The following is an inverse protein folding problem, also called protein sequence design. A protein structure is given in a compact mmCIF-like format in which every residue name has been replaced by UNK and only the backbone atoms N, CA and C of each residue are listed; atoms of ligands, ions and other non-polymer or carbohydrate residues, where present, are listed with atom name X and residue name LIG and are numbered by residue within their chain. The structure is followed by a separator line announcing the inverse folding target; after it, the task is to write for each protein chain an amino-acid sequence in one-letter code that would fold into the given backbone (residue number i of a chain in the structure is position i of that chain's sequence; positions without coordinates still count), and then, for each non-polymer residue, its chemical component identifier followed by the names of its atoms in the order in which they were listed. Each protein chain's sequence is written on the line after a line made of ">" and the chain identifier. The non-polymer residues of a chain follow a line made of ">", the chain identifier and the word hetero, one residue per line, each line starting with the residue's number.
data_IF_635126751488
#
_entry.id   IF_635126751488
#
_cell.length_a   1.000
_cell.length_b   1.000
_cell.length_c   1.000
_cell.angle_alpha   90.00
_cell.angle_beta   90.00
_cell.angle_gamma   90.00
#
_symmetry.space_group_name_H-M   'P 1'
#
loop_
_entity.id
_entity.type
_entity.pdbx_description
1 polymer ?
#
# COMPACT_ATOMS: atom_id res chain seq x y z
N UNK A 1 -2.70 27.09 -18.56
CA UNK A 1 -3.12 25.70 -18.85
C UNK A 1 -3.34 25.65 -20.48
N UNK A 2 -2.87 24.60 -21.27
CA UNK A 2 -3.48 24.38 -22.01
C UNK A 2 -4.77 24.03 -21.85
N UNK A 3 -5.60 23.70 -23.04
CA UNK A 3 -7.02 23.69 -23.20
C UNK A 3 -6.93 21.93 -23.41
N UNK A 4 -7.39 21.45 -22.49
CA UNK A 4 -7.74 19.94 -23.05
C UNK A 4 -8.85 20.05 -23.73
N UNK A 5 -8.56 19.55 -25.19
CA UNK A 5 -9.17 19.11 -26.13
C UNK A 5 -9.51 17.54 -25.82
N UNK A 6 -10.31 17.27 -25.20
CA UNK A 6 -10.76 16.08 -24.89
C UNK A 6 -11.41 15.48 -26.21
N UNK A 7 -10.65 14.60 -26.93
CA UNK A 7 -10.99 13.60 -27.81
C UNK A 7 -11.86 12.29 -26.96
N UNK A 8 -13.63 12.33 -27.74
CA UNK A 8 -14.24 11.05 -27.30
C UNK A 8 -13.43 9.72 -27.35
N UNK A 9 -13.22 9.39 -25.90
CA UNK A 9 -12.55 7.73 -25.52
C UNK A 9 -13.37 6.66 -26.70
N UNK A 10 -13.00 5.79 -26.96
CA UNK A 10 -14.14 4.63 -27.27
C UNK A 10 -14.03 3.70 -25.95
N UNK A 11 -14.56 2.82 -25.90
CA UNK A 11 -14.54 1.38 -24.86
C UNK A 11 -13.24 0.94 -25.08
N UNK A 12 -11.87 1.05 -23.69
CA UNK A 12 -11.14 0.56 -24.05
C UNK A 12 -9.80 1.02 -24.50
N UNK A 13 -10.02 2.31 -24.93
CA UNK A 13 -8.67 3.28 -25.63
C UNK A 13 -7.98 4.01 -24.23
N UNK A 14 -7.05 4.25 -24.26
CA UNK A 14 -6.27 4.72 -23.09
C UNK A 14 -6.65 6.28 -22.92
N UNK A 15 -6.63 6.83 -22.14
CA UNK A 15 -7.19 8.04 -21.99
C UNK A 15 -5.53 9.01 -22.64
N UNK A 16 -5.68 10.02 -23.34
CA UNK A 16 -4.45 10.73 -24.16
C UNK A 16 -4.00 11.68 -23.31
N UNK A 17 -4.98 12.06 -22.43
CA UNK A 17 -4.36 13.25 -20.93
C UNK A 17 -3.76 12.68 -19.64
N UNK A 18 -3.80 11.37 -20.11
CA UNK A 18 -3.57 10.13 -18.46
C UNK A 18 -2.44 11.13 -17.96
N UNK A 19 -0.92 11.71 -18.51
CA UNK A 19 0.23 12.39 -17.62
C UNK A 19 -0.15 14.02 -18.13
N UNK A 20 -1.39 14.40 -18.01
CA UNK A 20 -1.49 15.94 -18.36
C UNK A 20 -1.95 16.05 -16.38
N UNK A 21 -0.78 16.97 -16.18
CA UNK A 21 -0.82 17.38 -14.62
C UNK A 21 -1.69 18.72 -14.64
N UNK A 22 -2.21 18.62 -13.16
CA UNK A 22 -3.00 20.13 -13.08
C UNK A 22 -1.89 21.13 -11.75
N UNK A 23 -1.73 19.75 -10.93
CA UNK A 23 -0.36 20.34 -9.76
C UNK A 23 0.89 20.50 -10.09
N UNK A 24 1.64 21.02 -9.37
CA UNK A 24 3.25 20.90 -9.60
C UNK A 24 3.32 19.38 -9.27
N UNK A 25 4.99 18.95 -9.73
CA UNK A 25 5.54 17.74 -9.24
C UNK A 25 6.22 18.31 -7.57
N UNK A 26 5.56 17.59 -6.71
CA UNK A 26 6.39 17.85 -5.34
C UNK A 26 7.50 16.57 -5.41
N UNK A 27 8.12 16.96 -4.83
CA UNK A 27 9.26 16.05 -4.27
C UNK A 27 9.64 16.18 -3.02
N UNK A 28 10.54 15.39 -2.23
CA UNK A 28 10.77 15.30 -0.67
C UNK A 28 11.90 16.20 -0.44
N UNK A 29 11.64 16.48 0.56
CA UNK A 29 13.26 17.10 0.99
C UNK A 29 13.97 15.93 1.86
N UNK A 30 15.33 15.77 1.86
CA UNK A 30 15.73 15.20 3.09
C UNK A 30 15.26 14.60 4.19
N UNK A 31 15.14 13.18 4.21
CA UNK A 31 14.88 13.03 5.58
C UNK A 31 13.18 13.21 5.78
N UNK A 32 12.58 13.54 5.02
CA UNK A 32 10.91 13.17 4.82
C UNK A 32 10.14 12.40 5.16
N UNK A 33 9.33 12.05 5.98
CA UNK A 33 8.84 10.55 5.67
C UNK A 33 7.31 10.33 5.78
N UNK A 34 6.63 9.22 5.10
CA UNK A 34 5.64 9.17 4.67
C UNK A 34 5.38 7.71 5.00
N UNK A 35 3.87 7.41 5.75
CA UNK A 35 3.13 6.33 6.47
C UNK A 35 2.19 5.83 5.12
N UNK A 36 2.04 4.93 4.56
CA UNK A 36 0.59 4.41 3.97
C UNK A 36 0.03 2.92 4.62
N UNK A 37 -1.37 3.74 5.71
CA UNK A 37 -1.67 1.77 6.45
C UNK A 37 -2.64 1.31 5.56
N UNK A 38 -3.00 -0.15 5.87
CA UNK A 38 -3.62 -0.15 5.11
C UNK A 38 -4.52 -1.19 6.33
N UNK A 39 -5.71 -0.99 5.88
CA UNK A 39 -7.17 -1.78 6.66
C UNK A 39 -8.30 -2.13 5.90
N UNK A 40 -7.60 -2.87 4.56
CA UNK A 40 -8.77 -3.27 3.59
C UNK A 40 -8.25 -4.91 3.40
N UNK A 41 -8.97 -5.80 2.90
CA UNK A 41 -9.04 -7.07 3.12
C UNK A 41 -8.39 -6.79 1.44
N UNK A 42 -7.93 -8.64 1.06
CA UNK A 42 -7.21 -8.35 -0.35
C UNK A 42 -8.49 -8.40 -1.76
N UNK A 43 -9.93 -8.78 -1.68
CA UNK A 43 -10.57 -8.42 -2.35
C UNK A 43 -11.41 -7.27 -2.44
N UNK A 44 -11.09 -6.74 -2.18
CA UNK A 44 -11.11 -4.58 -2.15
C UNK A 44 -10.07 -4.64 -2.83
N UNK A 45 -9.61 -4.72 -3.85
CA UNK A 45 -8.44 -4.64 -4.13
C UNK A 45 -8.24 -3.34 -4.82
N UNK A 46 -8.77 -2.51 -6.15
CA UNK A 46 -9.13 -1.51 -6.12
C UNK A 46 -8.53 -0.41 -5.29
N UNK A 47 -9.35 -0.69 -3.93
CA UNK A 47 -8.63 0.74 -2.80
C UNK A 47 -7.48 0.42 -2.60
N UNK A 48 -6.90 -0.82 -2.16
CA UNK A 48 -5.69 -1.63 -1.77
C UNK A 48 -4.63 -1.21 -2.71
N UNK A 49 -4.60 -1.38 -4.04
CA UNK A 49 -3.92 -1.29 -5.39
C UNK A 49 -3.67 0.34 -5.44
N UNK A 50 -4.87 1.24 -5.29
CA UNK A 50 -4.38 3.02 -5.46
C UNK A 50 -3.68 3.16 -4.47
N UNK A 51 -4.02 2.78 -3.00
CA UNK A 51 -2.77 3.11 -2.43
C UNK A 51 -1.00 2.54 -2.18
N UNK A 52 -1.43 1.43 -3.08
CA UNK A 52 -0.03 0.68 -3.03
C UNK A 52 0.66 1.50 -3.84
N UNK A 53 -0.21 1.71 -4.88
CA UNK A 53 0.43 3.02 -5.85
C UNK A 53 0.51 4.17 -5.28
N UNK A 54 0.22 4.57 -4.53
CA UNK A 54 0.70 6.47 -3.63
C UNK A 54 1.61 5.84 -3.62
N UNK A 55 2.02 4.51 -1.98
CA UNK A 55 2.87 4.31 -1.17
C UNK A 55 4.34 4.56 -2.54
N UNK A 56 4.38 3.44 -3.72
CA UNK A 56 5.26 3.46 -4.46
C UNK A 56 5.31 4.97 -4.96
N UNK A 57 4.95 5.69 -5.37
CA UNK A 57 5.20 7.46 -5.53
C UNK A 57 5.57 8.10 -4.78
N UNK A 58 5.61 8.02 -3.19
CA UNK A 58 5.72 8.81 -2.70
C UNK A 58 7.01 8.09 -2.11
N UNK A 59 7.44 6.78 -2.33
CA UNK A 59 8.82 6.24 -2.48
C UNK A 59 9.75 7.23 -3.47
N UNK A 60 9.32 7.06 -4.55
CA UNK A 60 10.28 7.81 -5.88
C UNK A 60 9.64 9.80 -5.87
N UNK A 61 9.16 9.88 -5.04
CA UNK A 61 8.96 11.46 -4.90
C UNK A 61 10.60 11.84 -3.88
N UNK A 62 11.14 10.59 -3.33
CA UNK A 62 12.12 10.89 -2.18
C UNK A 62 11.66 10.76 -0.45
N UNK A 63 10.33 10.43 -0.59
CA UNK A 63 9.77 10.46 1.18
C UNK A 63 10.66 8.88 1.53
N UNK A 64 10.79 9.04 2.66
CA UNK A 64 11.11 7.55 3.30
C UNK A 64 10.02 6.98 3.86
N UNK A 65 9.61 6.24 2.88
CA UNK A 65 8.20 5.67 2.47
C UNK A 65 7.75 4.09 3.55
N UNK A 66 7.05 4.10 5.17
CA UNK A 66 6.92 2.80 5.35
C UNK A 66 5.26 2.75 5.00
N UNK A 67 4.85 1.11 5.18
CA UNK A 67 3.46 0.45 4.95
C UNK A 67 3.49 -0.07 6.26
N UNK A 68 2.38 -0.05 6.80
CA UNK A 68 1.62 -0.54 7.91
C UNK A 68 0.24 -1.27 7.79
N UNK A 69 0.40 -2.30 7.82
CA UNK A 69 -0.44 -3.72 7.40
C UNK A 69 -1.34 -3.81 8.91
N UNK A 70 -2.55 -3.44 9.34
CA UNK A 70 -2.98 -3.72 10.52
C UNK A 70 -4.93 -4.66 10.25
N UNK A 71 -4.91 -5.05 11.61
CA UNK A 71 -6.87 -5.41 11.30
C UNK A 71 -6.57 -6.24 9.93
N UNK A 72 -7.79 -6.11 9.28
CA UNK A 72 -7.92 -7.08 8.16
C UNK A 72 -6.01 -6.93 6.78
N UNK A 73 -5.96 -5.54 6.90
CA UNK A 73 -4.94 -5.38 6.07
C UNK A 73 -3.91 -5.83 6.04
N UNK A 74 -3.60 -6.82 7.30
CA UNK A 74 -2.37 -8.07 7.55
C UNK A 74 -2.68 -9.11 6.19
N UNK A 75 -4.05 -9.22 5.52
CA UNK A 75 -4.24 -10.44 4.82
C UNK A 75 -3.39 -10.00 3.21
N UNK A 76 -3.22 -8.24 2.89
CA UNK A 76 -2.27 -8.07 2.04
C UNK A 76 -1.03 -8.54 1.79
N UNK A 77 -0.84 -8.56 3.40
CA UNK A 77 0.86 -9.58 3.67
C UNK A 77 0.93 -10.51 3.68
N UNK A 78 0.01 -11.54 2.98
CA UNK A 78 0.26 -12.85 2.85
C UNK A 78 0.49 -13.49 1.41
N UNK A 79 1.38 -14.30 1.58
CA UNK A 79 2.15 -15.25 0.52
C UNK A 79 0.92 -15.98 -0.28
N UNK A 80 -0.06 -16.50 0.22
CA UNK A 80 -1.13 -17.24 -0.51
C UNK A 80 -2.34 -16.61 -0.78
N UNK A 81 -2.78 -15.19 -0.08
CA UNK A 81 -3.62 -14.61 -0.24
C UNK A 81 -4.78 -14.98 0.63
N UNK A 82 -6.00 -14.37 0.95
CA UNK A 82 -6.83 -14.80 1.91
C UNK A 82 -8.54 -13.85 0.79
N UNK A 83 -9.41 -15.24 1.27
CA UNK A 83 -9.32 -16.42 1.55
C UNK A 83 -8.44 -17.70 1.00
N UNK A 84 -8.03 -18.86 1.54
CA UNK A 84 -6.86 -19.47 0.77
C UNK A 84 -7.40 -20.09 -0.29
N UNK A 85 -7.74 -19.28 -1.66
CA UNK A 85 -7.79 -19.60 -2.50
C UNK A 85 -7.32 -20.29 -4.05
N UNK A 86 -6.07 -19.73 -3.26
CA UNK A 86 -5.01 -19.72 -4.24
C UNK A 86 -4.58 -18.41 -5.26
N UNK A 87 -3.61 -18.70 -5.96
CA UNK A 87 -3.22 -17.37 -6.73
C UNK A 87 -4.40 -17.37 -7.74
N UNK A 88 -5.20 -18.41 -7.88
CA UNK A 88 -5.54 -18.30 -9.33
C UNK A 88 -6.88 -17.50 -9.13
N UNK A 89 -7.21 -17.64 -8.00
CA UNK A 89 -8.79 -17.28 -7.47
C UNK A 89 -8.38 -15.64 -7.44
N UNK A 90 -7.77 -14.71 -7.22
CA UNK A 90 -7.44 -13.32 -6.88
C UNK A 90 -6.30 -12.56 -7.18
N UNK A 91 -6.39 -12.46 -8.91
CA UNK A 91 -5.38 -11.59 -9.51
C UNK A 91 -5.32 -10.62 -9.28
N UNK A 92 -6.22 -9.36 -8.27
CA UNK A 92 -6.25 -8.61 -7.59
C UNK A 92 -5.03 -8.78 -6.01
N UNK A 93 -5.21 -10.07 -5.88
CA UNK A 93 -4.11 -10.43 -4.38
C UNK A 93 -2.46 -10.08 -5.13
N UNK A 94 -2.78 -10.94 -6.11
CA UNK A 94 -1.47 -11.59 -6.61
C UNK A 94 -0.74 -9.88 -7.54
N UNK A 95 -1.18 -8.88 -7.76
CA UNK A 95 -0.86 -7.78 -8.57
C UNK A 95 -0.30 -6.90 -6.99
N UNK A 96 -1.19 -6.57 -6.17
CA UNK A 96 -0.90 -6.03 -4.52
C UNK A 96 0.41 -6.62 -4.33
N UNK A 97 0.76 -8.48 -4.38
CA UNK A 97 2.13 -9.12 -3.77
C UNK A 97 3.05 -8.66 -4.39
N UNK A 98 2.95 -8.67 -5.59
CA UNK A 98 4.34 -8.34 -6.71
C UNK A 98 4.50 -6.45 -6.41
N UNK A 99 3.81 -5.31 -6.38
CA UNK A 99 4.07 -4.32 -6.25
C UNK A 99 4.20 -4.02 -4.51
N UNK A 100 4.09 -5.08 -3.79
CA UNK A 100 4.84 -4.62 -2.22
C UNK A 100 5.91 -5.08 -2.54
N UNK A 101 6.35 -6.60 -3.41
CA UNK A 101 7.79 -7.05 -3.04
C UNK A 101 8.38 -5.99 -3.66
N UNK A 102 8.25 -5.14 -4.83
CA UNK A 102 8.90 -4.32 -5.89
C UNK A 102 8.92 -2.99 -5.15
N UNK A 103 7.78 -2.54 -3.87
CA UNK A 103 8.30 -1.59 -2.81
C UNK A 103 9.27 -1.82 -1.89
N UNK A 104 9.31 -3.13 -1.45
CA UNK A 104 10.55 -3.44 -0.52
C UNK A 104 11.76 -3.29 -1.40
N UNK A 105 11.69 -3.86 -2.72
CA UNK A 105 13.29 -4.01 -3.09
C UNK A 105 13.88 -2.81 -3.44
N UNK A 106 12.57 -1.60 -3.58
CA UNK A 106 13.10 -0.26 -3.92
C UNK A 106 13.39 0.56 -2.30
N UNK A 107 13.22 0.08 -1.27
CA UNK A 107 13.93 0.27 -0.19
C UNK A 107 12.80 0.77 0.87
N UNK A 108 11.68 0.18 0.62
CA UNK A 108 10.35 0.19 1.09
C UNK A 108 10.46 -0.34 2.67
N UNK A 109 9.97 -0.38 3.54
CA UNK A 109 9.64 -0.99 4.99
C UNK A 109 8.34 -1.44 5.05
N UNK A 110 8.14 -2.61 5.20
CA UNK A 110 6.27 -2.95 5.45
C UNK A 110 6.45 -4.01 6.62
N UNK A 111 5.41 -3.04 7.40
CA UNK A 111 5.17 -3.51 8.75
C UNK A 111 3.92 -4.55 8.75
N UNK A 112 3.75 -5.68 9.36
CA UNK A 112 2.47 -6.34 9.71
C UNK A 112 2.02 -6.79 10.95
N UNK A 113 1.34 -6.33 12.05
CA UNK A 113 0.90 -6.54 13.61
C UNK A 113 0.48 -8.01 13.42
N UNK A 114 1.19 -8.61 14.11
CA UNK A 114 1.18 -9.89 14.65
C UNK A 114 -0.13 -10.21 15.59
N UNK A 115 -0.47 -9.47 16.11
CA UNK A 115 -1.50 -10.17 16.94
C UNK A 115 -3.12 -10.43 15.79
N UNK A 116 -3.35 -9.80 14.61
CA UNK A 116 -4.38 -9.88 13.87
C UNK A 116 -4.00 -10.91 13.19
N UNK A 117 -2.40 -11.10 12.58
CA UNK A 117 -2.12 -12.30 11.83
C UNK A 117 -2.88 -13.70 12.31
N UNK A 118 -2.44 -13.74 13.80
CA UNK A 118 -2.77 -14.91 14.86
C UNK A 118 -4.12 -14.99 14.78
N UNK A 119 -4.52 -14.01 16.00
CA UNK A 119 -6.30 -13.89 16.62
C UNK A 119 -7.01 -13.69 15.45
N UNK A 120 -7.13 -13.07 14.52
CA UNK A 120 -7.91 -12.66 13.08
C UNK A 120 -7.56 -13.98 12.35
N UNK A 121 -6.75 -14.86 11.45
CA UNK A 121 -6.62 -15.07 10.92
C UNK A 121 -5.72 -16.90 10.83
N UNK A 122 -5.48 -16.92 11.89
CA UNK A 122 -4.98 -18.31 12.70
C UNK A 122 -3.62 -17.76 11.55
N UNK A 123 -2.87 -17.59 10.96
CA UNK A 123 -1.63 -17.33 10.57
C UNK A 123 0.10 -16.98 11.52
N UNK A 124 0.44 -17.53 11.17
CA UNK A 124 1.76 -17.66 11.50
C UNK A 124 3.02 -16.43 10.68
N UNK A 125 3.95 -15.81 11.36
CA UNK A 125 4.35 -14.85 10.63
C UNK A 125 5.40 -15.35 9.48
N UNK A 126 6.29 -17.15 8.97
CA UNK A 126 6.03 -17.00 7.92
C UNK A 126 4.94 -17.56 7.41
N UNK A 127 3.96 -17.55 7.38
CA UNK A 127 3.10 -16.64 5.96
C UNK A 127 3.20 -15.42 5.33
N UNK A 128 4.03 -14.62 5.72
CA UNK A 128 4.04 -13.36 5.74
C UNK A 128 4.90 -13.39 4.44
N UNK A 129 4.91 -12.28 3.61
CA UNK A 129 6.05 -12.38 2.35
C UNK A 129 7.32 -11.49 2.85
N UNK A 130 8.34 -12.68 2.24
CA UNK A 130 9.73 -12.26 2.78
C UNK A 130 10.12 -10.65 2.34
N UNK A 131 10.36 -10.08 4.15
CA UNK A 131 10.81 -8.69 4.33
C UNK A 131 9.99 -8.06 4.89
N UNK A 132 8.75 -8.21 4.81
CA UNK A 132 7.76 -8.04 6.07
C UNK A 132 8.20 -7.68 7.50
N UNK A 133 8.16 -7.21 8.36
CA UNK A 133 8.42 -6.95 9.48
C UNK A 133 7.37 -7.33 10.32
N UNK A 134 7.20 -8.57 11.31
CA UNK A 134 6.37 -8.24 12.02
C UNK A 134 6.49 -7.43 13.37
N UNK A 135 5.11 -6.99 13.76
CA UNK A 135 5.29 -5.79 14.93
C UNK A 135 4.37 -6.49 15.76
N UNK A 136 4.74 -6.04 17.14
CA UNK A 136 3.49 -6.06 18.39
C UNK A 136 2.09 -5.52 18.00
N UNK A 137 0.82 -5.71 18.93
CA UNK A 137 -0.47 -4.63 18.51
C UNK A 137 0.20 -3.17 19.16
N UNK A 138 1.30 -3.21 20.32
CA UNK A 138 1.27 -1.94 20.94
C UNK A 138 1.82 -0.93 20.03
N UNK A 139 3.02 -1.13 18.89
CA UNK A 139 3.51 -0.58 18.06
C UNK A 139 2.59 -0.75 16.84
N UNK A 140 1.94 -0.97 16.41
CA UNK A 140 0.78 -0.60 15.51
C UNK A 140 0.60 1.04 15.60
N UNK A 141 -0.35 1.51 17.21
CA UNK A 141 -0.25 2.48 17.65
C UNK A 141 0.54 3.61 17.61
N UNK A 142 1.95 3.51 17.97
CA UNK A 142 3.31 3.90 18.07
C UNK A 142 3.88 3.90 16.82
N UNK A 143 3.88 3.25 15.95
CA UNK A 143 3.94 3.28 14.33
C UNK A 143 3.60 4.83 13.94
N UNK A 144 2.02 4.91 13.99
CA UNK A 144 1.49 6.08 13.45
C UNK A 144 1.89 7.43 14.54
N UNK A 145 2.10 7.35 15.90
CA UNK A 145 2.37 8.09 16.58
C UNK A 145 3.87 8.58 16.02
N UNK A 146 4.86 8.07 16.04
CA UNK A 146 6.29 8.42 15.79
C UNK A 146 6.03 9.01 14.25
N UNK A 147 5.18 8.40 12.95
CA UNK A 147 5.24 9.29 12.08
C UNK A 147 4.93 10.65 11.91
N UNK A 148 3.48 10.33 13.09
CA UNK A 148 2.48 12.25 13.30
C UNK A 148 4.14 13.41 13.43
N UNK A 149 5.03 12.88 14.90
CA UNK A 149 5.87 13.59 15.59
C UNK A 149 6.93 13.75 14.27
N UNK A 150 7.05 12.90 13.34
CA UNK A 150 7.95 13.37 12.43
C UNK A 150 7.84 14.10 10.87
N UNK A 151 5.91 14.82 11.37
CA UNK A 151 5.37 15.42 10.60
C UNK A 151 5.43 14.64 8.97
N UNK A 152 5.33 12.97 9.01
CA UNK A 152 4.76 12.41 8.04
C UNK A 152 3.76 12.65 7.12
N UNK A 153 3.45 12.55 6.06
CA UNK A 153 2.49 12.45 5.22
C UNK A 153 2.30 11.34 5.64
N UNK A 154 1.49 11.43 5.90
CA UNK A 154 0.09 9.71 6.72
C UNK A 154 -0.87 9.86 5.42
N UNK A 155 -1.36 8.29 4.96
CA UNK A 155 -2.58 7.70 3.88
C UNK A 155 -2.79 6.78 4.77
N UNK A 156 -4.60 6.78 5.27
CA UNK A 156 -5.13 5.81 5.38
C UNK A 156 -6.05 4.99 4.20
N UNK A 157 -6.07 3.71 4.56
CA UNK A 157 -7.47 3.02 3.79
C UNK A 157 -8.16 2.63 4.79
N UNK A 158 -9.54 2.70 4.44
CA UNK A 158 -11.12 2.63 5.24
C UNK A 158 -11.86 1.63 4.32
N UNK A 159 -12.25 0.31 4.88
CA UNK A 159 -13.00 -0.22 4.50
C UNK A 159 -14.15 -0.06 5.06
N UNK A 160 -15.30 0.36 4.62
CA UNK A 160 -17.07 0.22 5.33
C UNK A 160 -17.56 -1.22 4.84
#
# INVERSE_FOLDING_TARGET
>A
MPAVTAEAHKDGDYFVDYEQKVFEDVKADPGEKALVTFHTVAFEGSIGLVNMLNATRLQRKGYETSILLYGPGVTLGLQRGFPKLGDEAFPGHQNFANNLKRFMSEGGKVYACRFALQALYGHGEPSLLPGIIPIAPQDVLDCVLLHKKANAVIIDTWTV
#
